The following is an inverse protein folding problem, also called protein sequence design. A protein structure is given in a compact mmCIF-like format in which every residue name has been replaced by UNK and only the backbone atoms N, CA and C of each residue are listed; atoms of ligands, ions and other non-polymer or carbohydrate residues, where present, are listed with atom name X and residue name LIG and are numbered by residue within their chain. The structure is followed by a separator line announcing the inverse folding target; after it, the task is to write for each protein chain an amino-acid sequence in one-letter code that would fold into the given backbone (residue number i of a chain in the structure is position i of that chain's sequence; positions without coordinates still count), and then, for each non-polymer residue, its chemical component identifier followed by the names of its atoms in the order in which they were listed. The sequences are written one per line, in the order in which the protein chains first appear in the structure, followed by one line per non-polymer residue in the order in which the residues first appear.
data_IF_234288727418
#
_entry.id   IF_234288727418
#
_cell.length_a   1.000
_cell.length_b   1.000
_cell.length_c   1.000
_cell.angle_alpha   90.00
_cell.angle_beta   90.00
_cell.angle_gamma   90.00
#
_symmetry.space_group_name_H-M   'P 1'
#
loop_
_entity.id
_entity.type
_entity.pdbx_description
1 polymer ?
#
# COMPACT_ATOMS: atom_id res chain seq x y z
N UNK A 1 -8.47 -7.07 -25.19
CA UNK A 1 -7.91 -6.15 -25.27
C UNK A 1 -6.96 -4.82 -23.58
N UNK A 2 -7.50 -6.01 -22.60
CA UNK A 2 -6.45 -4.97 -21.53
C UNK A 2 -6.05 -5.75 -20.70
N UNK A 3 -4.86 -5.26 -20.72
CA UNK A 3 -3.70 -6.02 -20.09
C UNK A 3 -3.73 -6.76 -18.61
N UNK A 4 -4.15 -8.36 -18.22
CA UNK A 4 -3.99 -8.61 -16.93
C UNK A 4 -3.67 -8.15 -16.22
N UNK A 5 -2.28 -7.81 -16.36
CA UNK A 5 -0.76 -7.60 -15.34
C UNK A 5 -1.44 -6.53 -14.59
N UNK A 6 -2.06 -5.58 -15.28
CA UNK A 6 -2.23 -4.50 -14.93
C UNK A 6 -2.95 -4.56 -13.86
N UNK A 7 -3.94 -5.29 -14.04
CA UNK A 7 -5.10 -5.44 -13.09
C UNK A 7 -4.33 -5.81 -11.74
N UNK A 8 -3.53 -6.42 -11.40
CA UNK A 8 -3.15 -6.65 -10.24
C UNK A 8 -2.20 -5.64 -9.59
N UNK A 9 -1.36 -4.87 -10.59
CA UNK A 9 -0.84 -3.87 -9.78
C UNK A 9 -1.94 -2.74 -9.51
N UNK A 10 -3.12 -2.66 -9.78
CA UNK A 10 -4.31 -1.44 -10.02
C UNK A 10 -4.88 -2.26 -8.27
N UNK A 11 -5.16 -3.58 -8.17
CA UNK A 11 -5.77 -3.73 -6.92
C UNK A 11 -4.82 -3.46 -5.78
N UNK A 12 -3.34 -3.71 -6.05
CA UNK A 12 -2.35 -3.15 -4.60
C UNK A 12 -3.01 -1.59 -5.10
N UNK A 13 -2.83 -1.19 -5.39
CA UNK A 13 -2.91 0.35 -5.43
C UNK A 13 -4.07 0.43 -4.45
N UNK A 14 -5.20 0.46 -5.15
CA UNK A 14 -6.70 0.59 -5.14
C UNK A 14 -6.36 0.22 -2.71
N UNK A 15 -5.56 -0.70 -2.75
CA UNK A 15 -5.90 -1.48 -1.16
C UNK A 15 -4.87 -0.34 -0.75
N UNK A 16 -3.72 0.42 -1.01
CA UNK A 16 -2.90 1.18 -0.27
C UNK A 16 -3.65 2.43 -0.39
N UNK A 17 -4.41 2.59 -1.28
CA UNK A 17 -5.29 4.24 -1.08
C UNK A 17 -6.31 4.00 -0.02
N UNK A 18 -7.24 2.84 0.24
CA UNK A 18 -8.14 2.36 1.05
C UNK A 18 -7.20 2.47 2.59
N UNK A 19 -6.09 1.73 2.64
CA UNK A 19 -5.32 2.17 3.58
C UNK A 19 -5.03 3.58 3.91
N UNK A 20 -4.67 4.45 3.17
CA UNK A 20 -4.22 5.54 3.26
C UNK A 20 -5.37 6.39 4.08
N UNK A 21 -6.90 6.23 3.26
CA UNK A 21 -7.89 7.35 4.03
C UNK A 21 -7.76 6.68 5.22
N UNK A 22 -7.95 5.73 5.68
CA UNK A 22 -8.06 5.18 6.97
C UNK A 22 -6.90 5.60 7.93
N UNK A 23 -5.22 5.45 7.09
CA UNK A 23 -4.44 6.00 7.67
C UNK A 23 -5.06 7.76 8.31
N UNK A 24 -5.62 8.63 7.68
CA UNK A 24 -5.46 9.90 7.38
C UNK A 24 -6.73 9.81 8.99
N UNK A 25 -7.23 9.02 8.42
CA UNK A 25 -8.64 9.43 9.57
C UNK A 25 -8.36 8.92 10.88
N UNK A 26 -7.44 7.81 11.26
CA UNK A 26 -6.54 7.71 12.40
C UNK A 26 -6.17 8.69 12.97
N UNK A 27 -5.01 9.01 11.97
CA UNK A 27 -4.24 10.43 12.60
C UNK A 27 -5.08 11.68 13.06
N UNK A 28 -6.33 11.69 12.31
CA UNK A 28 -7.28 13.01 12.37
C UNK A 28 -7.91 12.73 13.97
N UNK A 29 -8.31 11.36 14.07
CA UNK A 29 -8.95 11.10 15.56
C UNK A 29 -8.23 11.24 16.41
N UNK A 30 -6.57 10.99 16.28
CA UNK A 30 -5.50 11.07 17.16
C UNK A 30 -5.39 9.64 17.85
N UNK A 31 -5.71 8.69 17.07
CA UNK A 31 -5.57 7.30 17.37
C UNK A 31 -4.32 6.99 16.57
N UNK A 32 -3.20 7.04 17.02
CA UNK A 32 -1.38 7.06 16.48
C UNK A 32 -1.81 5.51 16.74
N UNK A 33 -1.69 4.63 17.38
CA UNK A 33 -1.39 3.26 17.22
C UNK A 33 -2.00 2.49 16.25
N UNK A 34 -3.44 2.93 15.83
CA UNK A 34 -3.78 2.74 14.81
C UNK A 34 -2.99 3.14 13.42
N UNK A 35 -2.33 4.17 13.29
CA UNK A 35 -2.01 4.93 12.24
C UNK A 35 -0.97 4.02 12.00
N UNK A 36 -0.05 3.49 12.90
CA UNK A 36 1.40 2.96 12.58
C UNK A 36 0.63 1.76 11.94
N UNK A 37 0.23 1.21 12.45
CA UNK A 37 0.06 -0.41 12.08
C UNK A 37 -0.52 0.12 10.19
N UNK A 38 -1.51 1.19 10.08
CA UNK A 38 -1.70 1.42 8.75
C UNK A 38 -0.72 1.23 7.98
N UNK A 39 0.64 2.83 8.52
CA UNK A 39 1.44 2.82 8.03
C UNK A 39 2.11 1.64 7.34
N UNK A 40 2.31 0.66 8.32
CA UNK A 40 3.32 -0.85 7.96
C UNK A 40 2.73 -1.61 6.86
N UNK A 41 1.39 -1.39 6.94
CA UNK A 41 0.50 -1.97 6.21
C UNK A 41 0.45 -1.26 4.24
N UNK A 42 0.62 0.05 4.05
CA UNK A 42 1.19 0.48 3.24
C UNK A 42 2.58 0.04 2.92
N UNK A 43 3.32 0.13 3.90
CA UNK A 43 4.97 -0.18 3.62
C UNK A 43 5.19 -1.56 2.70
N UNK A 44 4.31 -2.57 3.48
CA UNK A 44 4.29 -3.93 2.99
C UNK A 44 3.91 -3.86 1.46
N UNK A 45 3.01 -3.11 0.77
CA UNK A 45 2.47 -3.03 0.12
C UNK A 45 2.94 -2.75 -1.10
N UNK A 46 3.78 -1.57 -0.26
CA UNK A 46 4.77 -1.00 -1.51
C UNK A 46 5.89 -1.92 -1.65
N UNK A 47 6.40 -2.69 -0.75
CA UNK A 47 7.51 -3.74 -0.78
C UNK A 47 7.05 -4.65 -2.01
N UNK A 48 5.87 -5.11 -2.07
CA UNK A 48 5.49 -6.32 -2.88
C UNK A 48 5.89 -5.27 -4.04
N UNK A 49 5.09 -4.09 -4.50
CA UNK A 49 5.68 -3.92 -5.89
C UNK A 49 7.19 -3.31 -6.42
N UNK A 50 7.83 -3.14 -5.25
CA UNK A 50 9.19 -2.83 -5.79
C UNK A 50 9.90 -4.21 -5.63
N UNK A 51 9.43 -5.23 -4.68
CA UNK A 51 10.11 -6.39 -4.90
C UNK A 51 10.35 -6.98 -6.38
N UNK A 52 9.10 -6.49 -7.57
CA UNK A 52 10.11 -6.97 -8.79
C UNK A 52 11.23 -5.78 -9.26
N UNK A 53 11.41 -4.83 -8.78
CA UNK A 53 12.30 -4.00 -9.65
C UNK A 53 13.95 -4.54 -8.17
N UNK A 54 13.34 -4.36 -7.02
CA UNK A 54 13.90 -4.95 -5.92
C UNK A 54 15.25 -5.96 -6.74
N UNK A 55 14.61 -7.07 -6.62
CA UNK A 55 15.54 -8.25 -7.10
C UNK A 55 16.48 -8.28 -7.92
N UNK A 56 16.43 -7.22 -8.79
CA UNK A 56 17.82 -7.55 -9.60
C UNK A 56 18.94 -6.18 -9.08
N UNK A 57 18.14 -6.23 -7.70
CA UNK A 57 19.27 -4.68 -7.58
C UNK A 57 20.87 -5.39 -7.16
N UNK A 58 20.21 -6.47 -6.81
CA UNK A 58 21.55 -7.26 -5.93
C UNK A 58 22.73 -7.31 -7.07
#
# INVERSE_FOLDING_TARGET
KRPVKKKIENEIYEEIKKIQDELEIAVNSEQYEKAIILRDLIKNKYKKLDKKNNSNKI
#
